data_IF_680338624619
#
_entry.id   IF_680338624619
#
_cell.length_a   1.000
_cell.length_b   1.000
_cell.length_c   1.000
_cell.angle_alpha   90.00
_cell.angle_beta   90.00
_cell.angle_gamma   90.00
#
_symmetry.space_group_name_H-M   'P 1'
#
loop_
_entity.id
_entity.type
_entity.pdbx_description
1 polymer ?
#
# COMPACT_ATOMS: atom_id res chain seq x y z
N UNK A 1 1.81 4.75 2.95
CA UNK A 1 1.16 5.86 1.66
C UNK A 1 -0.17 5.17 1.25
N UNK A 2 -0.75 5.61 0.45
CA UNK A 2 -2.13 5.14 -0.02
C UNK A 2 -1.93 3.54 -0.72
N UNK A 3 -2.94 2.62 -1.07
CA UNK A 3 -2.56 1.42 -1.31
C UNK A 3 -2.42 1.43 -2.58
N UNK A 4 -2.67 2.31 -3.69
CA UNK A 4 -2.38 2.22 -5.66
C UNK A 4 -1.14 1.89 -5.31
N UNK A 5 -0.22 3.31 -4.72
CA UNK A 5 1.41 3.49 -4.75
C UNK A 5 1.74 2.17 -4.52
N UNK A 6 1.65 1.34 -2.90
CA UNK A 6 1.97 -0.01 -2.83
C UNK A 6 1.68 -0.80 -3.73
N UNK A 7 0.66 -0.80 -4.23
CA UNK A 7 0.46 -1.49 -5.35
C UNK A 7 1.15 -2.10 -6.82
N UNK A 8 1.13 -0.61 -7.37
CA UNK A 8 2.25 -0.07 -8.27
C UNK A 8 3.62 -0.16 -8.22
N UNK A 9 3.78 -0.04 -7.22
CA UNK A 9 5.58 -0.67 -7.12
C UNK A 9 5.77 -2.08 -6.73
N UNK A 10 4.55 -2.85 -6.03
CA UNK A 10 4.84 -4.07 -5.99
C UNK A 10 4.27 -5.23 -7.36
N UNK A 11 3.25 -4.32 -8.30
CA UNK A 11 3.41 -4.84 -9.24
C UNK A 11 4.61 -4.93 -10.69
N UNK A 12 5.46 -3.14 -10.92
CA UNK A 12 6.29 -3.25 -11.38
C UNK A 12 7.41 -4.22 -11.06
N UNK A 13 7.66 -4.52 -9.46
CA UNK A 13 8.74 -5.20 -8.81
C UNK A 13 8.07 -6.83 -9.61
N UNK A 14 6.49 -7.63 -9.57
CA UNK A 14 6.46 -8.66 -10.03
C UNK A 14 6.96 -8.82 -11.40
N UNK A 15 6.36 -7.52 -12.49
CA UNK A 15 7.10 -7.59 -13.85
C UNK A 15 8.50 -7.72 -14.13
N UNK A 16 9.32 -7.16 -13.28
CA UNK A 16 10.67 -7.23 -13.37
C UNK A 16 11.48 -8.24 -12.89
N UNK A 17 10.75 -8.61 -11.62
CA UNK A 17 11.59 -9.92 -11.05
C UNK A 17 11.76 -11.27 -11.30
N UNK A 18 12.35 -12.38 -12.10
CA UNK A 18 11.75 -13.55 -12.53
C UNK A 18 11.69 -14.42 -11.25
N UNK A 19 12.40 -14.38 -10.18
CA UNK A 19 11.96 -15.43 -9.39
C UNK A 19 10.80 -15.11 -8.07
N UNK A 20 9.87 -15.77 -7.83
CA UNK A 20 8.88 -15.99 -6.48
C UNK A 20 9.68 -15.02 -5.18
N UNK A 21 10.58 -15.82 -4.71
CA UNK A 21 11.23 -15.14 -3.69
C UNK A 21 11.32 -14.13 -3.60
N UNK A 22 11.51 -13.61 -4.73
CA UNK A 22 13.03 -12.10 -4.76
C UNK A 22 11.67 -10.90 -5.45
N UNK A 23 10.20 -11.36 -6.12
CA UNK A 23 9.33 -10.59 -6.00
C UNK A 23 8.62 -10.21 -4.61
N UNK A 24 8.64 -10.92 -3.55
CA UNK A 24 7.77 -11.21 -1.72
C UNK A 24 8.52 -10.68 -1.24
N UNK A 25 9.93 -10.85 -0.91
CA UNK A 25 10.89 -9.80 -0.19
C UNK A 25 11.09 -8.12 -0.97
N UNK A 26 11.05 -8.45 -1.92
CA UNK A 26 11.67 -7.05 -2.75
C UNK A 26 9.72 -6.12 -2.33
N UNK A 27 8.61 -6.39 -2.48
CA UNK A 27 7.89 -6.12 -2.65
C UNK A 27 7.42 -5.47 -1.19
N UNK A 28 7.86 -6.64 -0.06
CA UNK A 28 7.38 -6.16 1.58
C UNK A 28 8.60 -4.90 1.43
N UNK A 29 9.77 -5.19 1.03
CA UNK A 29 10.96 -4.10 1.55
C UNK A 29 10.49 -2.52 1.20
N UNK A 30 9.70 -2.66 -0.46
CA UNK A 30 9.39 -1.51 -1.31
C UNK A 30 8.23 -0.83 -0.61
N UNK A 31 7.15 -1.74 0.09
CA UNK A 31 6.29 -1.02 0.90
C UNK A 31 6.89 -0.21 2.17
N UNK A 32 7.81 -0.86 3.08
CA UNK A 32 8.56 -0.22 4.39
C UNK A 32 9.04 1.02 3.82
N UNK A 33 9.74 0.77 2.42
CA UNK A 33 10.56 2.07 2.07
C UNK A 33 9.78 3.24 1.66
N UNK A 34 8.72 2.97 0.92
CA UNK A 34 7.76 4.35 0.68
C UNK A 34 6.50 4.47 2.32
N UNK A 35 6.59 4.21 3.12
CA UNK A 35 6.05 4.15 4.06
C UNK A 35 6.91 5.53 4.97
N UNK A 36 7.90 5.80 4.61
CA UNK A 36 8.83 6.97 5.39
C UNK A 36 8.48 8.01 4.86
N UNK A 37 8.47 8.07 3.38
CA UNK A 37 8.11 9.29 2.71
C UNK A 37 6.70 9.49 3.25
N UNK A 38 7.06 10.86 3.68
CA UNK A 38 5.71 12.24 4.18
C UNK A 38 4.50 11.93 2.70
N UNK A 39 3.32 11.56 3.14
CA UNK A 39 2.40 10.74 2.27
C UNK A 39 1.17 11.10 3.22
N UNK A 40 -0.17 10.72 2.32
CA UNK A 40 -1.41 10.52 2.80
C UNK A 40 -2.06 9.20 3.30
N UNK A 41 -2.68 9.33 4.01
CA UNK A 41 -2.79 8.25 5.01
C UNK A 41 -4.88 7.93 5.26
N UNK A 42 -4.92 6.49 5.15
CA UNK A 42 -6.12 6.42 4.88
C UNK A 42 -6.92 6.41 6.55
N UNK A 43 -6.12 6.20 7.57
CA UNK A 43 -6.19 5.77 8.93
C UNK A 43 -6.87 7.36 9.45
N UNK A 44 -8.06 7.37 10.10
CA UNK A 44 -8.44 8.62 11.23
C UNK A 44 -7.70 8.22 12.51
N UNK A 45 -6.93 9.10 13.10
CA UNK A 45 -6.22 9.06 14.82
C UNK A 45 -7.41 7.99 15.41
N UNK A 46 -8.47 8.02 15.41
CA UNK A 46 -9.14 7.16 16.11
C UNK A 46 -10.31 6.42 15.58
N UNK A 47 -9.47 5.37 14.02
CA UNK A 47 -10.31 4.24 13.73
C UNK A 47 -11.07 3.09 14.27
N UNK A 48 -10.78 3.14 15.53
CA UNK A 48 -11.51 1.93 16.69
C UNK A 48 -12.26 2.82 17.36
N UNK A 49 -12.69 3.89 17.42
CA UNK A 49 -13.68 4.81 17.64
C UNK A 49 -15.07 5.49 16.64
N UNK A 50 -14.62 4.80 15.36
CA UNK A 50 -15.64 4.83 14.06
C UNK A 50 -16.87 4.55 14.67
N UNK A 51 -18.16 5.25 14.49
CA UNK A 51 -19.62 4.50 14.39
C UNK A 51 -19.76 3.67 12.82
N UNK A 52 -20.75 2.62 12.98
CA UNK A 52 -20.99 2.24 12.08
C UNK A 52 -20.77 2.65 10.01
N UNK A 53 -21.38 4.05 10.19
CA UNK A 53 -21.28 4.69 8.95
C UNK A 53 -19.86 5.48 8.77
N UNK A 54 -19.15 5.90 10.13
CA UNK A 54 -17.44 5.87 9.44
C UNK A 54 -16.97 4.40 8.92
N UNK A 55 -16.92 3.35 9.36
CA UNK A 55 -16.63 2.13 9.06
C UNK A 55 -17.03 1.60 7.88
N UNK A 56 -18.20 2.00 7.18
CA UNK A 56 -18.83 2.07 5.52
C UNK A 56 -18.01 2.89 4.71
N UNK A 57 -17.68 4.18 5.28
CA UNK A 57 -16.77 4.99 4.09
C UNK A 57 -15.81 4.63 3.96
N UNK A 58 -15.18 4.12 5.31
CA UNK A 58 -13.49 3.91 5.17
C UNK A 58 -13.52 2.64 4.37
N UNK A 59 -14.23 1.98 4.82
CA UNK A 59 -14.56 0.49 3.86
C UNK A 59 -14.25 0.80 2.23
N UNK A 60 -15.29 1.81 1.99
CA UNK A 60 -15.26 2.39 0.43
C UNK A 60 -14.25 2.98 0.08
N UNK A 61 -13.20 4.06 0.98
CA UNK A 61 -12.32 4.65 0.63
C UNK A 61 -11.53 3.37 0.36
N UNK A 62 -10.98 2.53 1.30
CA UNK A 62 -10.01 1.54 0.42
C UNK A 62 -10.20 0.67 -0.55
N UNK A 63 -11.49 0.13 -0.58
CA UNK A 63 -12.27 -0.58 -1.84
C UNK A 63 -12.33 -0.04 -3.09
N UNK A 64 -12.23 1.50 -3.25
CA UNK A 64 -12.12 1.95 -4.17
C UNK A 64 -11.22 2.65 -4.43
N UNK A 65 -9.96 2.55 -3.53
CA UNK A 65 -8.71 2.69 -3.92
C UNK A 65 -7.94 1.11 -4.43
N UNK A 66 -8.08 0.05 -3.71
CA UNK A 66 -8.20 -0.86 -4.08
C UNK A 66 -8.67 -1.55 -5.57
N UNK A 67 -9.56 -1.46 -5.97
CA UNK A 67 -9.98 -0.73 -7.42
C UNK A 67 -9.55 -0.42 -8.53
N UNK A 68 -9.41 0.83 -8.36
CA UNK A 68 -8.85 1.87 -8.81
C UNK A 68 -7.15 1.46 -9.05
N UNK A 69 -6.44 0.68 -8.39
CA UNK A 69 -4.80 0.39 -8.48
C UNK A 69 -4.79 -1.17 -9.45
N UNK A 70 -5.68 -2.01 -8.69
CA UNK A 70 -5.89 -3.36 -10.17
C UNK A 70 -6.32 -2.29 -11.18
N UNK A 71 -7.09 -1.57 -11.82
CA UNK A 71 -7.63 -1.22 -13.03
C UNK A 71 -6.49 -0.84 -13.59
N UNK A 72 -5.36 0.22 -12.45
CA UNK A 72 -4.31 1.05 -13.62
C UNK A 72 -2.99 0.07 -13.41
N UNK A 73 -3.28 -0.69 -12.86
CA UNK A 73 -1.91 -1.84 -12.88
C UNK A 73 -2.29 -3.19 -14.17
N UNK A 74 -3.53 -3.34 -14.10
CA UNK A 74 -3.95 -4.14 -15.14
C UNK A 74 -3.71 -3.11 -16.91
N UNK A 75 -4.32 -2.10 -17.07
CA UNK A 75 -3.66 -0.89 -18.41
C UNK A 75 -2.73 -0.83 -18.31
N UNK A 76 -1.46 -0.61 -17.51
CA UNK A 76 -0.61 -0.37 -17.53
C UNK A 76 0.70 -1.53 -18.16
N UNK A 77 0.34 -2.63 -17.07
CA UNK A 77 1.16 -4.18 -17.46
C UNK A 77 0.61 -5.14 -17.70
N UNK A 78 -0.99 -5.18 -17.57
CA UNK A 78 -1.42 -6.80 -17.54
C UNK A 78 -1.49 -7.03 -18.86
N UNK A 79 -1.40 -6.65 -20.05
CA UNK A 79 -1.23 -7.20 -21.76
C UNK A 79 -0.42 -7.99 -21.94
N UNK A 80 1.13 -7.41 -21.24
CA UNK A 80 2.67 -7.99 -21.58
C UNK A 80 3.24 -8.66 -20.58
N UNK A 81 2.65 -8.90 -19.69
CA UNK A 81 3.65 -9.72 -18.49
C UNK A 81 2.74 -10.95 -18.09
N UNK A 82 3.27 -11.42 -17.10
CA UNK A 82 2.70 -12.79 -16.86
C UNK A 82 2.09 -11.80 -15.24
N UNK A 83 0.50 -12.77 -15.77
CA UNK A 83 -0.10 -12.08 -14.71
C UNK A 83 -0.06 -12.28 -13.27
N UNK A 84 0.34 -13.60 -12.79
CA UNK A 84 0.78 -14.22 -11.50
C UNK A 84 1.61 -13.65 -10.60
N UNK A 85 2.95 -12.88 -12.10
CA UNK A 85 4.03 -12.58 -11.03
C UNK A 85 3.47 -11.17 -10.65
N UNK A 86 2.77 -10.32 -11.36
CA UNK A 86 2.24 -9.13 -11.04
C UNK A 86 1.43 -9.24 -10.23
N UNK A 87 0.38 -9.92 -9.67
CA UNK A 87 -0.17 -10.10 -8.71
C UNK A 87 0.35 -10.29 -7.59
N UNK A 88 1.54 -11.33 -7.85
CA UNK A 88 2.38 -11.79 -6.15
C UNK A 88 2.96 -10.45 -5.93
N UNK A 89 3.40 -9.86 -6.81
CA UNK A 89 4.33 -8.86 -6.40
C UNK A 89 2.95 -7.31 -5.69
N UNK A 90 1.94 -7.24 -6.61
CA UNK A 90 0.95 -6.45 -6.12
C UNK A 90 0.33 -6.73 -4.54
N UNK A 91 0.36 -8.19 -4.46
CA UNK A 91 -0.43 -8.70 -2.90
C UNK A 91 0.09 -8.50 -2.00
N UNK A 92 1.88 -8.23 -2.32
CA UNK A 92 2.84 -8.44 -1.07
C UNK A 92 3.16 -6.90 -0.51
N UNK A 93 3.10 -6.45 -2.35
CA UNK A 93 2.63 -4.64 -1.90
C UNK A 93 1.89 -3.79 -0.97
N UNK A 94 0.76 -4.44 -0.36
CA UNK A 94 -0.15 -4.42 0.40
C UNK A 94 -0.78 -5.23 1.21
N UNK A 95 0.55 -6.04 1.58
CA UNK A 95 -0.21 -6.93 2.69
C UNK A 95 0.01 -6.71 4.04
N UNK A 96 1.12 -5.83 4.42
CA UNK A 96 1.20 -5.09 5.48
C UNK A 96 0.10 -4.26 5.89
N UNK A 97 -0.55 -3.21 5.33
CA UNK A 97 -1.94 -2.60 5.24
C UNK A 97 -3.34 -3.44 5.74
N UNK A 98 -2.88 -4.82 4.82
CA UNK A 98 -4.25 -5.76 5.03
C UNK A 98 -4.12 -6.12 6.57
N UNK A 99 -2.62 -6.64 7.06
CA UNK A 99 -2.35 -6.94 8.49
C UNK A 99 -2.26 -6.19 8.90
N UNK A 100 -2.24 -4.51 9.30
CA UNK A 100 -2.97 -3.40 9.77
C UNK A 100 -4.52 -3.76 10.07
N UNK A 101 -5.30 -3.58 8.92
CA UNK A 101 -6.79 -3.67 8.61
C UNK A 101 -7.27 -4.66 9.74
N UNK A 102 -6.85 -5.75 9.50
CA UNK A 102 -6.91 -7.05 10.29
C UNK A 102 -7.05 -7.47 11.60
N UNK A 103 -5.78 -6.39 12.29
CA UNK A 103 -5.51 -5.92 13.46
C UNK A 103 -6.08 -5.30 14.03
N UNK A 104 -7.04 -4.38 13.64
CA UNK A 104 -7.68 -3.04 14.09
C UNK A 104 -9.07 -3.90 13.96
N UNK A 105 -9.98 -4.27 13.14
CA UNK A 105 -10.97 -5.10 13.15
C UNK A 105 -11.11 -6.34 14.39
N UNK A 106 -9.82 -7.49 14.32
CA UNK A 106 -10.00 -8.55 15.85
C UNK A 106 -9.44 -7.85 16.73
N UNK A 107 -9.61 -6.29 17.25
CA UNK A 107 -9.65 -5.63 18.20
C UNK A 107 -8.11 -5.94 18.87
N UNK A 108 -7.09 -6.00 18.24
CA UNK A 108 -5.79 -6.73 18.20
C UNK A 108 -5.87 -7.95 19.53
N UNK A 109 -6.93 -8.59 19.34
CA UNK A 109 -6.39 -9.91 20.21
C UNK A 109 -5.47 -10.93 19.88
N UNK A 110 -5.37 -10.42 18.37
CA UNK A 110 -4.30 -11.67 17.91
C UNK A 110 -2.80 -11.08 18.35
N UNK A 111 -1.92 -11.75 18.61
CA UNK A 111 -0.23 -11.53 18.95
C UNK A 111 0.42 -11.48 17.89
N UNK A 112 0.38 -12.46 16.81
CA UNK A 112 1.17 -11.85 15.71
C UNK A 112 0.44 -10.74 14.73
N UNK A 113 -0.32 -10.64 14.74
CA UNK A 113 -0.63 -9.29 14.08
C UNK A 113 -0.45 -8.12 14.44
N UNK A 114 -0.27 -7.89 16.39
CA UNK A 114 0.30 -7.05 17.04
C UNK A 114 1.79 -6.85 16.97
N UNK A 115 2.25 -8.27 16.84
CA UNK A 115 3.83 -7.98 16.24
C UNK A 115 4.07 -7.33 14.77
N UNK A 116 3.15 -7.60 13.96
CA UNK A 116 3.36 -6.97 12.69
C UNK A 116 3.02 -5.57 12.65
N UNK A 117 2.25 -5.41 12.90
CA UNK A 117 1.55 -3.63 13.51
C UNK A 117 2.74 -2.82 14.41
N UNK A 118 3.23 -3.37 15.02
CA UNK A 118 4.70 -2.77 16.15
C UNK A 118 6.11 -2.62 14.92
N UNK A 119 5.85 -3.74 14.15
CA UNK A 119 7.31 -3.52 12.80
C UNK A 119 6.65 -1.91 12.43
N UNK A 120 5.54 -2.21 11.58
CA UNK A 120 4.88 -1.42 10.43
C UNK A 120 4.72 0.09 11.08
N UNK A 121 4.04 0.10 12.51
CA UNK A 121 4.09 1.33 12.95
C UNK A 121 5.53 2.32 13.25
N UNK A 122 6.48 1.42 13.20
CA UNK A 122 8.20 2.06 13.55
C UNK A 122 8.25 2.17 12.22
N UNK A 123 7.99 2.03 11.40
CA UNK A 123 8.39 2.35 9.84
C UNK A 123 8.02 3.39 9.30
N UNK A 124 6.20 3.36 9.85
CA UNK A 124 5.54 4.12 9.02
C UNK A 124 6.04 5.46 9.25
N UNK A 125 5.52 6.55 8.74
CA UNK A 125 5.78 7.95 9.04
C UNK A 125 4.52 8.98 9.61
N UNK A 126 5.00 8.33 11.36
CA UNK A 126 4.52 9.43 12.25
C UNK A 126 4.44 10.47 12.38
N UNK A 127 5.12 11.64 11.77
CA UNK A 127 4.78 13.04 11.22
C UNK A 127 3.79 13.15 10.68
N UNK A 128 3.30 12.95 10.05
CA UNK A 128 1.75 13.10 8.86
C UNK A 128 1.34 14.81 9.36
N UNK A 129 1.05 14.97 10.77
CA UNK A 129 0.73 15.87 11.27
C UNK A 129 1.20 17.08 11.54
N UNK A 130 2.64 16.61 11.37
CA UNK A 130 3.29 17.72 11.30
C UNK A 130 3.88 18.83 9.83
N UNK A 131 3.85 17.70 8.81
CA UNK A 131 3.91 18.01 7.64
C UNK A 131 2.68 18.72 6.90
N UNK A 132 2.82 19.57 6.09
CA UNK A 132 1.83 20.17 5.61
C UNK A 132 0.73 19.16 4.24
N UNK A 133 -0.23 19.60 4.39
CA UNK A 133 -1.06 18.45 3.76
C UNK A 133 -0.62 18.92 1.94
N UNK A 134 -0.03 20.19 1.90
CA UNK A 134 0.53 20.06 0.05
C UNK A 134 2.02 19.35 0.09
N UNK A 135 2.56 18.85 1.17
CA UNK A 135 3.90 18.13 1.10
C UNK A 135 3.40 16.72 0.68
N UNK A 136 2.48 16.17 1.48
CA UNK A 136 2.03 14.86 1.41
C UNK A 136 1.48 14.97 0.31
N UNK A 137 0.54 15.33 -0.70
CA UNK A 137 0.13 15.36 -2.16
C UNK A 137 1.05 15.56 -2.93
N UNK A 138 2.38 16.23 -2.46
CA UNK A 138 3.38 16.54 -3.57
C UNK A 138 4.16 14.94 -3.44
N UNK A 139 4.15 14.37 -2.78
CA UNK A 139 5.19 13.31 -2.59
C UNK A 139 4.40 11.86 -2.66
N UNK A 140 3.42 12.15 -2.66
CA UNK A 140 1.62 11.10 -2.90
C UNK A 140 2.13 11.26 -4.77
N UNK A 141 1.93 12.09 -5.39
CA UNK A 141 1.54 12.29 -6.72
C UNK A 141 3.02 12.36 -7.16
N UNK A 142 4.11 12.28 -6.79
CA UNK A 142 5.45 12.60 -7.18
C UNK A 142 6.09 10.97 -7.52
N UNK A 143 5.58 10.31 -6.43
CA UNK A 143 6.00 8.78 -6.57
C UNK A 143 4.98 8.10 -7.50
N UNK A 144 3.96 8.00 -7.15
CA UNK A 144 3.05 7.47 -8.10
C UNK A 144 3.62 7.59 -9.44
N UNK A 145 4.05 9.04 -10.07
CA UNK A 145 3.84 9.56 -11.24
C UNK A 145 5.19 8.64 -11.80
N UNK A 146 6.51 8.58 -10.96
CA UNK A 146 7.64 8.21 -11.02
C UNK A 146 7.73 6.63 -11.27
N UNK A 147 6.65 5.99 -10.37
CA UNK A 147 6.31 4.72 -10.72
C UNK A 147 6.00 4.26 -11.99
N UNK A 148 4.85 5.05 -12.50
CA UNK A 148 4.13 5.33 -13.97
C UNK A 148 4.85 5.23 -14.59
N UNK A 149 5.60 5.84 -14.81
CA UNK A 149 7.31 6.59 -15.46
C UNK A 149 7.85 5.19 -16.06
N UNK A 150 8.57 4.62 -14.57
CA UNK A 150 9.08 3.21 -14.76
C UNK A 150 8.67 2.10 -15.40
N UNK A 151 6.94 2.03 -15.48
CA UNK A 151 6.38 0.91 -15.86
C UNK A 151 6.00 0.83 -17.52
N UNK A 152 6.65 2.08 -18.25
CA UNK A 152 6.54 2.56 -19.40
C UNK A 152 7.84 1.97 -19.94
N UNK A 153 9.33 2.21 -19.07
CA UNK A 153 10.48 2.44 -19.73
C UNK A 153 10.63 1.01 -19.81
N UNK A 154 10.16 -0.02 -19.43
CA UNK A 154 9.93 -1.77 -19.00
C UNK A 154 9.73 -2.74 -19.68
#
# INVERSE_FOLDING_TARGET
MILITHMLAGAIIGSKIPSYPGIILLALISHYILDKIPHWDYFPENISKLNAKGWIFFAFEVFADLLAGLILIWLILGLNQDPIRILTGTFFGILTDGLMILNIVTREKNKFLKWAQNIHSKVHFQNYKKTPLSQRLFWETFIAGLLIALAFII
#
